data_IF_639754582451
#
_entry.id   IF_639754582451
#
_cell.length_a   1.000
_cell.length_b   1.000
_cell.length_c   1.000
_cell.angle_alpha   90.00
_cell.angle_beta   90.00
_cell.angle_gamma   90.00
#
_symmetry.space_group_name_H-M   'P 1'
#
loop_
_entity.id
_entity.type
_entity.pdbx_description
1 polymer ?
#
# COMPACT_ATOMS: atom_id res chain seq x y z
N UNK A 1 20.12 27.97 54.14
CA UNK A 1 19.91 28.16 52.46
C UNK A 1 18.74 27.62 52.00
N UNK A 2 17.57 28.25 51.57
CA UNK A 2 16.42 27.62 50.74
C UNK A 2 16.54 27.57 49.32
N UNK A 3 17.12 25.82 49.07
CA UNK A 3 16.89 26.08 47.27
C UNK A 3 15.39 26.01 46.79
N UNK A 4 14.80 26.89 46.22
CA UNK A 4 13.34 26.97 44.88
C UNK A 4 14.01 26.42 43.96
N UNK A 5 12.79 25.54 43.99
CA UNK A 5 12.63 24.23 42.70
C UNK A 5 11.94 24.92 41.58
N UNK A 6 12.42 25.20 40.73
CA UNK A 6 11.70 25.38 38.78
C UNK A 6 10.34 25.26 38.24
N UNK A 7 9.66 26.24 38.47
CA UNK A 7 8.36 26.28 38.15
C UNK A 7 8.06 25.69 36.30
N UNK A 8 7.21 24.83 36.45
CA UNK A 8 6.19 24.36 35.25
C UNK A 8 6.21 25.37 34.18
N UNK A 9 6.70 25.09 32.94
CA UNK A 9 6.42 25.55 31.99
C UNK A 9 4.77 25.53 31.18
N UNK A 10 4.56 26.44 30.90
CA UNK A 10 2.69 26.21 30.40
C UNK A 10 3.01 26.07 29.18
N UNK A 11 2.10 25.53 28.66
CA UNK A 11 1.85 25.36 26.66
C UNK A 11 1.34 26.91 26.62
N UNK A 12 2.30 27.31 25.25
CA UNK A 12 2.03 28.09 24.54
C UNK A 12 0.54 27.87 23.87
N UNK A 13 -0.29 29.06 24.44
CA UNK A 13 -1.99 28.85 24.19
C UNK A 13 -2.11 29.01 22.14
N UNK A 14 -2.96 27.76 22.44
CA UNK A 14 -3.86 27.01 21.29
C UNK A 14 -5.09 28.21 20.45
N UNK A 15 -4.89 29.94 21.39
CA UNK A 15 -5.59 30.81 20.87
C UNK A 15 -5.21 31.55 19.62
N UNK A 16 -3.51 31.30 19.42
CA UNK A 16 -2.89 32.34 18.65
C UNK A 16 -3.12 31.95 17.44
N UNK A 17 -3.11 30.46 17.00
CA UNK A 17 -3.34 30.01 15.72
C UNK A 17 -4.75 29.78 15.11
N UNK A 18 -5.69 30.17 16.05
CA UNK A 18 -7.28 30.49 15.34
C UNK A 18 -7.25 31.56 15.07
N UNK A 19 -6.79 32.80 15.40
CA UNK A 19 -6.84 33.96 14.90
C UNK A 19 -6.17 34.15 13.38
N UNK A 20 -5.44 33.27 12.69
CA UNK A 20 -5.02 33.61 11.58
C UNK A 20 -5.95 32.87 10.00
N UNK A 21 -6.97 32.19 10.57
CA UNK A 21 -8.12 31.63 9.73
C UNK A 21 -8.71 32.70 8.86
N UNK A 22 -9.22 33.80 9.75
CA UNK A 22 -10.24 34.70 8.66
C UNK A 22 -8.96 34.94 7.73
N UNK A 23 -7.66 35.51 7.53
CA UNK A 23 -7.10 36.01 6.43
C UNK A 23 -7.00 35.09 5.53
N UNK A 24 -6.68 33.90 5.68
CA UNK A 24 -6.76 32.84 4.87
C UNK A 24 -8.02 32.86 3.92
N UNK A 25 -9.33 32.99 4.53
CA UNK A 25 -10.82 32.78 3.74
C UNK A 25 -10.58 34.24 3.00
N UNK A 26 -10.27 35.50 3.00
CA UNK A 26 -9.75 36.16 2.48
C UNK A 26 -9.06 36.49 1.39
N UNK A 27 -7.98 36.29 1.46
CA UNK A 27 -6.61 35.62 0.30
C UNK A 27 -7.65 34.29 -0.84
N UNK A 28 -7.91 33.39 -0.09
CA UNK A 28 -9.22 32.35 -1.03
C UNK A 28 -10.54 33.13 -1.65
N UNK A 29 -10.50 34.02 -2.01
CA UNK A 29 -11.56 35.10 -2.51
C UNK A 29 -10.96 35.53 -3.86
N UNK A 30 -9.57 35.86 -3.14
CA UNK A 30 -8.81 36.65 -4.46
C UNK A 30 -8.47 35.66 -5.42
N UNK A 31 -8.09 34.63 -4.67
CA UNK A 31 -7.45 33.70 -5.77
C UNK A 31 -8.48 33.24 -6.77
N UNK A 32 -9.67 32.49 -6.37
CA UNK A 32 -10.70 32.19 -7.30
C UNK A 32 -11.61 32.86 -7.87
N UNK A 33 -11.14 34.66 -8.10
CA UNK A 33 -11.65 35.18 -9.23
C UNK A 33 -10.94 35.33 -10.47
N UNK A 34 -9.31 35.12 -10.77
CA UNK A 34 -8.26 34.95 -11.52
C UNK A 34 -8.01 34.28 -12.17
N UNK A 35 -8.57 33.02 -12.36
CA UNK A 35 -8.47 31.70 -12.65
C UNK A 35 -9.38 31.23 -14.15
N UNK A 36 -9.01 31.01 -15.21
CA UNK A 36 -9.76 30.30 -16.04
C UNK A 36 -10.03 28.65 -15.98
N UNK A 37 -9.78 28.20 -14.88
CA UNK A 37 -9.59 26.94 -14.32
C UNK A 37 -11.56 26.72 -14.02
N UNK A 38 -11.69 25.15 -13.91
CA UNK A 38 -13.21 24.95 -13.68
C UNK A 38 -13.59 25.16 -11.96
N UNK A 39 -14.98 25.27 -11.27
CA UNK A 39 -14.84 25.31 -10.37
C UNK A 39 -14.11 24.62 -9.24
N UNK A 40 -14.11 23.42 -9.29
CA UNK A 40 -13.23 22.47 -9.31
C UNK A 40 -12.02 22.30 -8.84
N UNK A 41 -11.25 22.68 -10.14
CA UNK A 41 -10.04 22.85 -10.13
C UNK A 41 -9.26 24.47 -9.38
N UNK A 42 -9.98 25.60 -9.44
CA UNK A 42 -10.08 26.68 -8.34
C UNK A 42 -10.14 26.10 -6.78
N UNK A 43 -11.44 25.35 -6.58
CA UNK A 43 -11.29 24.50 -4.83
C UNK A 43 -9.70 23.51 -5.21
N UNK A 44 -9.51 22.70 -5.74
CA UNK A 44 -8.38 22.28 -5.46
C UNK A 44 -6.92 22.41 -5.12
N UNK A 45 -6.62 23.92 -6.29
CA UNK A 45 -5.57 25.25 -5.78
C UNK A 45 -6.27 25.80 -4.17
N UNK A 46 -6.86 25.89 -4.10
CA UNK A 46 -7.11 26.52 -2.82
C UNK A 46 -6.46 25.70 -1.27
N UNK A 47 -7.26 24.10 -1.92
CA UNK A 47 -6.85 23.62 -1.17
C UNK A 47 -5.07 23.37 -0.83
N UNK A 48 -5.14 23.11 -1.99
CA UNK A 48 -3.61 22.96 -2.11
C UNK A 48 -2.29 23.89 -1.40
N UNK A 49 -2.69 25.35 -1.52
CA UNK A 49 -2.33 26.51 -1.07
C UNK A 49 -2.57 26.38 0.54
N UNK A 50 -4.08 26.60 1.55
CA UNK A 50 -4.03 26.13 2.66
C UNK A 50 -3.24 25.08 2.75
N UNK A 51 -3.13 23.63 2.88
CA UNK A 51 -2.14 22.66 3.20
C UNK A 51 -0.81 22.88 2.71
N UNK A 52 -0.26 23.80 2.10
CA UNK A 52 1.29 23.83 1.64
C UNK A 52 2.00 25.11 2.91
N UNK A 53 0.77 25.96 3.47
CA UNK A 53 1.23 26.26 4.55
C UNK A 53 0.86 25.56 6.01
N UNK A 54 -0.33 25.29 6.04
CA UNK A 54 -1.10 24.75 7.45
C UNK A 54 -0.50 23.21 7.87
N UNK A 55 -0.71 22.18 6.68
CA UNK A 55 -0.22 20.89 7.04
C UNK A 55 -0.25 20.41 8.44
N UNK A 56 1.08 20.86 8.78
CA UNK A 56 1.89 20.72 10.51
C UNK A 56 0.43 21.03 11.40
N UNK A 57 -0.08 22.12 11.25
CA UNK A 57 -0.83 22.79 12.16
C UNK A 57 -2.36 21.81 12.08
N UNK A 58 -3.01 21.74 10.94
CA UNK A 58 -3.72 20.82 10.46
C UNK A 58 -4.04 19.13 10.96
N UNK A 59 -2.89 18.54 10.78
CA UNK A 59 -2.30 17.54 11.20
C UNK A 59 -2.50 17.18 12.91
N UNK A 60 -1.51 18.28 13.48
CA UNK A 60 -1.60 18.81 14.90
C UNK A 60 -3.12 18.77 15.78
N UNK A 61 -4.19 19.01 15.03
CA UNK A 61 -4.93 19.30 15.60
C UNK A 61 -5.91 17.87 15.59
N UNK A 62 -5.64 17.52 14.67
CA UNK A 62 -6.75 16.40 14.24
C UNK A 62 -5.66 14.74 15.03
N UNK A 63 -4.70 15.19 15.23
CA UNK A 63 -3.78 13.91 15.74
C UNK A 63 -3.71 14.31 17.39
N UNK A 64 -4.51 15.53 17.78
CA UNK A 64 -4.14 15.88 19.78
C UNK A 64 -2.82 16.30 19.66
N UNK A 65 -1.90 16.79 19.03
CA UNK A 65 -0.53 17.01 18.76
C UNK A 65 0.30 15.75 18.48
N UNK A 66 0.05 14.68 17.73
CA UNK A 66 0.23 13.63 17.46
C UNK A 66 0.59 12.35 18.07
N UNK A 67 -0.44 12.50 19.09
CA UNK A 67 -0.38 11.53 19.98
C UNK A 67 -1.73 10.25 19.28
N UNK A 68 -2.90 10.53 19.17
CA UNK A 68 -3.31 9.30 18.20
C UNK A 68 -3.11 9.26 16.98
N UNK A 69 -2.54 7.48 16.71
CA UNK A 69 -2.37 6.71 15.66
C UNK A 69 -3.31 6.83 14.72
N UNK A 70 -3.87 7.66 14.12
CA UNK A 70 -4.97 7.84 12.83
C UNK A 70 -4.13 7.06 12.06
N UNK A 71 -5.29 6.04 11.46
CA UNK A 71 -5.06 5.33 10.08
C UNK A 71 -5.57 6.32 9.15
N UNK A 72 -4.93 5.71 7.68
CA UNK A 72 -5.79 6.83 6.71
C UNK A 72 -6.90 7.56 6.57
N UNK A 73 -7.71 5.60 6.55
CA UNK A 73 -9.56 6.88 6.64
C UNK A 73 -9.75 7.12 8.22
N UNK A 74 -9.30 7.42 9.04
CA UNK A 74 -9.53 7.53 10.18
C UNK A 74 -9.21 9.07 9.96
N UNK A 75 -8.27 9.57 9.54
CA UNK A 75 -7.03 10.74 9.21
C UNK A 75 -8.35 11.27 8.47
N UNK A 76 -8.58 10.84 7.16
CA UNK A 76 -9.61 11.55 6.64
C UNK A 76 -10.76 11.71 7.09
N UNK A 77 -11.49 10.80 7.82
CA UNK A 77 -12.88 11.18 8.23
C UNK A 77 -12.78 12.42 9.64
N UNK A 78 -12.03 12.12 10.28
CA UNK A 78 -11.45 13.42 11.40
C UNK A 78 -11.00 14.64 10.92
N UNK A 79 -10.32 14.76 9.37
CA UNK A 79 -9.99 15.76 8.82
C UNK A 79 -11.46 16.73 7.90
N UNK A 80 -12.48 15.71 7.35
CA UNK A 80 -13.60 16.28 6.94
C UNK A 80 -14.26 16.80 8.42
N UNK A 81 -14.60 16.13 9.20
CA UNK A 81 -15.49 16.46 9.96
C UNK A 81 -14.89 17.79 11.38
N UNK A 82 -13.46 18.16 11.02
CA UNK A 82 -12.64 19.23 12.13
C UNK A 82 -12.41 20.51 10.38
N UNK A 83 -12.43 20.44 9.43
CA UNK A 83 -11.72 21.28 8.36
C UNK A 83 -12.96 20.83 7.07
N UNK A 84 -14.69 21.41 7.05
CA UNK A 84 -15.14 20.78 6.10
C UNK A 84 -14.97 21.82 5.01
N UNK A 85 -15.11 20.86 3.61
CA UNK A 85 -14.66 21.30 2.48
C UNK A 85 -12.60 20.99 2.48
N UNK A 86 -12.26 20.57 3.14
CA UNK A 86 -10.80 20.21 2.72
C UNK A 86 -10.52 18.62 2.10
N UNK A 87 -11.32 17.95 2.55
CA UNK A 87 -11.79 16.88 2.16
C UNK A 87 -13.01 16.40 1.86
N UNK A 88 -13.35 15.38 1.18
CA UNK A 88 -14.65 14.81 1.07
C UNK A 88 -14.77 14.46 2.15
N UNK A 89 -16.51 14.36 2.69
CA UNK A 89 -16.62 13.49 3.88
C UNK A 89 -16.98 12.37 3.18
N UNK A 90 -17.50 11.20 4.41
CA UNK A 90 -17.27 9.88 4.59
C UNK A 90 -18.86 9.41 3.68
N UNK A 91 -19.66 10.63 3.46
CA UNK A 91 -20.94 10.39 2.67
C UNK A 91 -20.99 10.76 1.03
N UNK A 92 -19.56 12.01 0.84
CA UNK A 92 -19.55 12.13 -0.64
C UNK A 92 -18.59 11.12 -0.89
N UNK A 93 -17.98 10.39 -0.49
CA UNK A 93 -16.97 9.43 -0.67
C UNK A 93 -17.92 7.86 -1.14
N UNK A 94 -18.79 7.73 0.09
CA UNK A 94 -19.69 6.23 -0.59
C UNK A 94 -20.39 6.51 -1.61
N UNK A 95 -20.95 7.96 -1.71
CA UNK A 95 -21.95 8.61 -3.13
C UNK A 95 -21.09 8.29 -4.25
N UNK A 96 -19.79 8.89 -4.10
CA UNK A 96 -18.91 8.65 -5.00
C UNK A 96 -18.29 7.24 -5.72
N UNK A 97 -17.93 6.53 -4.92
CA UNK A 97 -18.04 5.02 -4.56
C UNK A 97 -19.12 4.12 -5.29
N UNK A 98 -20.18 4.60 -4.93
CA UNK A 98 -21.48 4.22 -5.99
C UNK A 98 -21.51 3.67 -7.17
N UNK A 99 -20.20 5.05 -7.89
CA UNK A 99 -20.86 5.10 -9.66
C UNK A 99 -19.36 4.54 -10.13
N UNK A 100 -19.80 4.24 -11.22
CA UNK A 100 -18.60 3.67 -12.08
C UNK A 100 -17.70 4.93 -12.32
N UNK A 101 -16.23 4.67 -12.43
CA UNK A 101 -14.77 5.45 -12.57
C UNK A 101 -15.22 6.69 -12.97
N UNK A 102 -15.85 6.34 -14.09
CA UNK A 102 -15.99 7.08 -15.39
C UNK A 102 -17.43 8.37 -14.97
N UNK A 103 -18.06 8.15 -14.01
CA UNK A 103 -19.04 8.89 -13.66
C UNK A 103 -18.45 9.56 -12.11
N UNK A 104 -17.62 9.65 -11.48
CA UNK A 104 -17.10 9.87 -10.78
C UNK A 104 -16.83 11.51 -10.22
N UNK A 105 -17.18 12.42 -9.57
CA UNK A 105 -16.85 13.69 -9.30
C UNK A 105 -15.27 13.67 -8.93
N UNK A 106 -14.46 12.90 -8.52
CA UNK A 106 -13.20 12.87 -8.59
C UNK A 106 -12.94 13.50 -6.86
N UNK A 107 -13.57 13.16 -5.97
CA UNK A 107 -13.62 13.74 -4.58
C UNK A 107 -12.09 13.05 -3.86
N UNK A 108 -11.44 12.25 -4.83
CA UNK A 108 -10.05 11.14 -3.84
C UNK A 108 -9.45 11.91 -4.34
N UNK A 109 -9.36 12.57 -5.57
CA UNK A 109 -8.04 14.21 -5.80
C UNK A 109 -7.79 14.69 -4.14
N UNK A 110 -9.12 15.25 -3.95
CA UNK A 110 -8.63 15.81 -2.39
C UNK A 110 -8.42 15.33 -1.60
N UNK A 111 -8.21 14.18 -1.41
CA UNK A 111 -8.01 13.29 -0.62
C UNK A 111 -6.12 13.00 -0.68
N UNK A 112 -6.21 12.82 -2.08
CA UNK A 112 -4.58 12.88 -2.50
C UNK A 112 -3.86 13.90 -2.76
N UNK A 113 -4.42 15.38 -2.42
CA UNK A 113 -4.08 16.47 -2.01
C UNK A 113 -3.62 16.52 -0.78
N UNK A 114 -4.32 16.04 -0.04
CA UNK A 114 -4.46 16.22 1.60
C UNK A 114 -3.52 15.02 1.93
N UNK A 115 -3.01 13.86 1.69
CA UNK A 115 -2.39 13.25 2.24
C UNK A 115 -0.78 13.36 1.71
N UNK A 116 -1.17 14.02 -0.05
CA UNK A 116 0.41 14.74 -0.14
C UNK A 116 1.21 15.91 0.56
N UNK A 117 0.40 16.69 1.10
CA UNK A 117 1.26 17.45 2.50
C UNK A 117 1.10 17.28 3.39
N UNK A 118 0.85 16.22 3.84
CA UNK A 118 0.88 15.87 5.02
C UNK A 118 2.08 14.91 5.39
N UNK A 119 2.39 13.89 3.98
CA UNK A 119 3.20 13.51 3.52
C UNK A 119 4.48 14.25 3.39
N UNK A 120 4.73 15.43 2.53
CA UNK A 120 5.69 16.07 2.72
C UNK A 120 6.28 16.67 3.64
N UNK A 121 5.56 16.66 5.01
CA UNK A 121 6.32 17.15 6.37
C UNK A 121 7.18 16.38 6.61
N UNK A 122 8.05 16.23 7.24
CA UNK A 122 8.79 15.61 8.03
C UNK A 122 8.09 15.07 9.34
N UNK A 123 7.52 16.14 9.96
CA UNK A 123 7.24 16.06 11.13
C UNK A 123 5.66 14.85 11.16
N UNK A 124 5.21 15.20 10.38
CA UNK A 124 3.58 14.91 10.50
C UNK A 124 3.06 13.47 9.84
N UNK A 125 3.62 13.61 8.06
CA UNK A 125 4.18 12.71 7.36
C UNK A 125 5.43 11.17 8.05
N UNK A 126 6.21 11.49 9.13
CA UNK A 126 7.33 10.45 9.70
C UNK A 126 6.20 9.95 10.72
N UNK A 127 5.01 10.71 11.51
CA UNK A 127 4.03 10.15 12.77
C UNK A 127 3.15 9.40 11.88
N UNK A 128 2.97 10.00 10.32
CA UNK A 128 1.56 8.87 9.74
C UNK A 128 2.10 7.29 8.97
N UNK A 129 3.62 7.90 8.77
CA UNK A 129 4.16 6.49 8.18
C UNK A 129 4.14 5.76 9.50
N UNK A 130 4.88 5.84 10.51
CA UNK A 130 4.58 5.29 12.22
C UNK A 130 3.70 4.93 12.14
N UNK A 131 2.30 5.61 12.10
CA UNK A 131 1.06 5.14 12.81
C UNK A 131 0.39 4.06 11.99
N UNK A 132 0.95 3.80 10.66
CA UNK A 132 0.55 2.71 9.67
C UNK A 132 1.35 1.50 9.74
N UNK A 133 2.27 1.33 10.53
CA UNK A 133 3.15 0.26 11.00
C UNK A 133 2.87 -0.65 12.55
N UNK A 134 1.94 0.35 13.07
CA UNK A 134 1.14 -0.56 14.13
C UNK A 134 0.23 -1.75 13.66
N UNK A 135 -0.20 -2.76 14.43
CA UNK A 135 -0.99 -3.75 13.84
C UNK A 135 -2.37 -2.64 13.64
N UNK A 136 -3.25 -3.67 12.88
CA UNK A 136 -4.27 -3.35 12.83
C UNK A 136 -5.06 -4.06 13.51
N UNK A 137 -6.44 -3.07 14.12
CA UNK A 137 -7.18 -3.75 15.36
C UNK A 137 -8.22 -5.19 14.76
N UNK A 138 -8.30 -5.11 13.66
CA UNK A 138 -8.47 -7.07 13.22
C UNK A 138 -7.24 -7.31 13.50
N UNK A 139 -5.98 -7.19 12.91
CA UNK A 139 -5.15 -8.93 13.72
C UNK A 139 -4.89 -8.74 15.10
N UNK A 140 -4.84 -7.47 15.64
CA UNK A 140 -5.15 -7.63 17.36
C UNK A 140 -6.46 -8.56 17.70
N UNK A 141 -7.40 -8.61 16.95
CA UNK A 141 -8.64 -9.08 17.68
C UNK A 141 -8.65 -10.82 17.41
N UNK A 142 -7.74 -11.06 16.11
CA UNK A 142 -7.89 -12.62 15.76
C UNK A 142 -6.09 -12.99 16.06
N UNK A 143 -5.65 -12.55 16.84
CA UNK A 143 -4.13 -12.51 17.52
C UNK A 143 -4.04 -13.51 18.35
N UNK A 144 -4.92 -13.31 19.21
CA UNK A 144 -5.16 -15.23 20.17
C UNK A 144 -5.52 -16.36 19.50
N UNK A 145 -6.52 -16.29 18.91
CA UNK A 145 -6.61 -17.58 18.27
C UNK A 145 -5.88 -18.07 17.27
N UNK A 146 -5.27 -17.09 16.48
CA UNK A 146 -4.13 -17.83 15.33
C UNK A 146 -3.29 -18.34 16.01
N UNK A 147 -2.34 -17.70 17.14
CA UNK A 147 -1.51 -18.17 18.05
C UNK A 147 -1.61 -19.48 18.56
N UNK A 148 -3.00 -19.34 19.00
CA UNK A 148 -3.56 -20.75 19.62
C UNK A 148 -3.71 -22.30 18.52
N UNK A 149 -4.27 -21.89 17.77
CA UNK A 149 -4.51 -22.56 16.42
C UNK A 149 -3.35 -23.16 15.12
N UNK A 150 -2.84 -21.59 14.86
CA UNK A 150 -1.79 -21.62 13.72
C UNK A 150 -2.46 -21.20 12.82
N UNK A 151 -4.22 -21.20 12.55
CA UNK A 151 -4.50 -20.71 11.16
C UNK A 151 -5.46 -19.99 11.35
N UNK A 152 -5.63 -19.41 10.17
CA UNK A 152 -6.37 -18.18 9.95
C UNK A 152 -7.20 -18.04 9.02
N UNK A 153 -8.72 -17.91 8.33
CA UNK A 153 -8.93 -17.93 6.84
C UNK A 153 -10.15 -16.17 6.93
N UNK A 154 -9.35 -15.32 6.41
CA UNK A 154 -9.27 -14.08 6.11
C UNK A 154 -10.24 -13.54 4.66
N UNK A 155 -10.46 -15.12 4.01
CA UNK A 155 -11.35 -15.01 3.20
C UNK A 155 -10.65 -14.99 1.63
N UNK A 156 -9.69 -13.93 1.43
CA UNK A 156 -8.79 -13.98 0.07
C UNK A 156 -7.47 -14.14 0.63
N UNK A 157 -7.22 -14.55 1.70
CA UNK A 157 -6.14 -14.39 2.29
C UNK A 157 -5.82 -15.88 2.82
N UNK A 158 -5.62 -17.34 3.20
CA UNK A 158 -5.38 -18.46 3.91
C UNK A 158 -3.47 -18.14 4.67
N UNK A 159 -3.46 -18.24 6.19
CA UNK A 159 -2.72 -18.01 6.98
C UNK A 159 -2.36 -19.21 7.43
N UNK A 160 -1.56 -19.93 7.67
CA UNK A 160 -0.82 -21.15 8.08
C UNK A 160 0.73 -21.20 8.69
N UNK A 161 0.57 -21.27 10.12
CA UNK A 161 1.82 -21.19 10.91
C UNK A 161 2.15 -22.82 10.97
N UNK A 162 3.03 -23.33 10.08
CA UNK A 162 4.11 -24.65 10.17
C UNK A 162 5.40 -24.21 10.27
N UNK A 163 6.00 -25.36 11.30
CA UNK A 163 7.21 -25.33 11.70
C UNK A 163 7.94 -24.22 11.52
N UNK A 164 7.74 -23.28 12.48
CA UNK A 164 8.10 -21.62 12.77
C UNK A 164 7.68 -20.88 11.64
N UNK A 165 7.28 -21.52 10.44
CA UNK A 165 6.70 -20.44 9.24
C UNK A 165 5.48 -20.16 9.22
N UNK A 166 4.96 -18.25 8.68
CA UNK A 166 4.24 -18.15 8.27
C UNK A 166 3.95 -18.54 6.77
N UNK A 167 2.84 -19.00 6.21
CA UNK A 167 2.81 -19.59 5.34
C UNK A 167 1.28 -18.86 5.30
N UNK A 168 1.68 -17.70 3.75
CA UNK A 168 0.30 -16.65 3.79
C UNK A 168 -0.07 -17.57 2.33
N UNK A 169 -1.39 -17.56 1.97
CA UNK A 169 -1.90 -18.28 0.24
C UNK A 169 -2.81 -17.25 -0.16
N UNK A 170 -2.43 -16.62 -0.95
CA UNK A 170 -3.55 -16.05 -1.57
C UNK A 170 -3.96 -16.84 -2.63
N UNK A 171 -5.85 -17.15 -2.29
CA UNK A 171 -6.50 -17.65 -2.70
C UNK A 171 -7.78 -17.77 -3.15
N UNK A 172 -8.00 -16.17 -3.87
CA UNK A 172 -9.00 -15.74 -5.12
C UNK A 172 -8.64 -16.62 -6.67
N UNK A 173 -9.39 -17.67 -6.21
CA UNK A 173 -8.92 -18.73 -7.10
C UNK A 173 -10.31 -18.54 -8.29
N UNK A 174 -11.07 -17.66 -8.47
CA UNK A 174 -12.15 -17.53 -9.60
C UNK A 174 -11.23 -16.13 -10.34
N UNK A 175 -10.65 -14.87 -9.66
CA UNK A 175 -10.28 -14.31 -10.18
C UNK A 175 -8.51 -13.90 -10.26
N UNK A 176 -7.81 -15.29 -10.33
CA UNK A 176 -6.57 -15.70 -10.40
C UNK A 176 -5.19 -14.26 -9.48
N UNK A 177 -6.09 -14.52 -8.22
CA UNK A 177 -5.56 -13.26 -7.21
C UNK A 177 -5.51 -11.92 -7.57
N UNK A 178 -6.15 -10.98 -9.02
CA UNK A 178 -6.98 -10.39 -8.40
C UNK A 178 -6.89 -9.30 -7.06
N UNK A 179 -6.29 -7.66 -7.01
CA UNK A 179 -6.23 -7.30 -5.90
C UNK A 179 -7.41 -6.30 -5.54
N UNK A 180 -7.97 -6.24 -5.01
CA UNK A 180 -8.95 -5.14 -4.60
C UNK A 180 -8.78 -4.85 -3.08
N UNK A 181 -9.67 -3.77 -2.57
CA UNK A 181 -9.91 -3.67 -1.35
C UNK A 181 -9.73 -4.46 0.29
N UNK A 182 -10.21 -5.19 -0.39
CA UNK A 182 -10.54 -6.61 0.69
C UNK A 182 -9.48 -7.83 1.06
N UNK A 183 -8.68 -7.66 -0.34
CA UNK A 183 -7.17 -8.27 -0.41
C UNK A 183 -6.28 -7.16 0.26
N UNK A 184 -6.24 -6.08 0.04
CA UNK A 184 -5.51 -5.17 1.14
C UNK A 184 -5.65 -5.47 2.49
N UNK A 185 -6.85 -5.35 2.94
CA UNK A 185 -7.11 -5.82 4.20
C UNK A 185 -6.89 -7.03 4.72
N UNK A 186 -6.96 -8.33 4.44
CA UNK A 186 -6.67 -9.53 4.47
C UNK A 186 -5.27 -9.73 4.18
N UNK A 187 -4.52 -9.05 3.70
CA UNK A 187 -3.02 -9.27 3.52
C UNK A 187 -2.35 -8.43 4.96
N UNK A 188 -2.98 -7.33 4.94
CA UNK A 188 -2.67 -6.49 6.10
C UNK A 188 -2.56 -7.18 7.25
N UNK A 189 -3.51 -7.49 7.72
CA UNK A 189 -4.38 -8.53 8.55
C UNK A 189 -3.35 -9.93 8.49
N UNK A 190 -3.20 -10.65 7.52
CA UNK A 190 -2.11 -11.43 7.78
C UNK A 190 -1.05 -11.47 7.73
N UNK A 191 -0.06 -10.08 7.28
CA UNK A 191 1.10 -9.78 7.70
C UNK A 191 1.28 -9.35 9.05
N UNK A 192 0.07 -8.74 9.61
CA UNK A 192 0.56 -8.54 11.18
C UNK A 192 0.46 -9.41 12.02
N UNK A 193 -0.25 -10.49 11.69
CA UNK A 193 -0.10 -11.62 12.22
C UNK A 193 0.94 -12.56 12.64
N UNK A 194 1.45 -12.53 11.51
CA UNK A 194 2.78 -13.45 11.18
C UNK A 194 3.90 -12.68 12.29
N UNK A 195 3.73 -11.93 11.53
CA UNK A 195 4.62 -10.51 12.80
C UNK A 195 4.87 -10.62 14.29
N UNK A 196 3.50 -10.27 14.38
CA UNK A 196 3.19 -10.55 15.96
C UNK A 196 3.37 -11.84 16.65
N UNK A 197 3.05 -13.18 16.15
CA UNK A 197 2.96 -14.51 16.48
C UNK A 197 4.75 -14.56 16.74
N UNK A 198 5.05 -14.98 18.52
CA UNK A 198 6.18 -15.54 18.45
C UNK A 198 6.40 -16.91 17.93
N UNK A 199 4.80 -17.51 17.91
CA UNK A 199 5.50 -19.01 17.22
C UNK A 199 6.30 -18.84 15.64
N UNK A 200 6.51 -18.02 15.41
CA UNK A 200 6.89 -17.90 13.78
C UNK A 200 7.76 -17.04 13.66
N UNK A 201 9.05 -17.65 12.52
CA UNK A 201 10.51 -17.23 12.75
C UNK A 201 10.72 -16.22 11.57
N UNK A 202 10.13 -16.82 10.00
CA UNK A 202 10.12 -16.33 8.58
C UNK A 202 8.41 -16.84 8.05
N UNK A 203 8.38 -15.72 6.76
CA UNK A 203 7.13 -15.69 6.58
C UNK A 203 7.71 -16.28 5.09
N UNK A 204 6.20 -16.91 4.24
CA UNK A 204 5.86 -16.98 2.98
C UNK A 204 5.28 -16.73 2.01
N UNK A 205 4.91 -15.82 1.26
CA UNK A 205 4.00 -15.75 0.47
C UNK A 205 3.83 -16.75 -1.17
N UNK A 206 2.80 -16.93 -0.88
CA UNK A 206 2.56 -17.81 -2.12
C UNK A 206 1.12 -17.86 -2.94
N UNK A 207 0.93 -17.89 -4.76
CA UNK A 207 -0.49 -18.33 -5.03
C UNK A 207 -1.22 -19.60 -4.63
N UNK A 208 -2.45 -19.43 -4.37
CA UNK A 208 -3.21 -20.77 -4.15
C UNK A 208 -3.33 -21.29 -5.96
N UNK A 209 -3.79 -22.54 -5.72
CA UNK A 209 -3.99 -22.83 -6.69
C UNK A 209 -5.60 -22.55 -7.69
N UNK A 210 -5.83 -22.09 -8.74
CA UNK A 210 -6.96 -21.36 -9.42
C UNK A 210 -8.38 -22.60 -9.85
N UNK A 211 -9.28 -21.78 -9.79
CA UNK A 211 -10.70 -23.11 -10.11
C UNK A 211 -11.25 -22.08 -11.92
N UNK A 212 -10.69 -21.01 -11.66
CA UNK A 212 -10.71 -20.28 -13.13
C UNK A 212 -10.02 -21.24 -14.45
N UNK A 213 -11.13 -21.82 -15.47
CA UNK A 213 -11.15 -22.71 -16.77
C UNK A 213 -10.03 -22.55 -17.02
N UNK A 214 -9.20 -21.29 -17.12
CA UNK A 214 -7.77 -21.34 -17.95
C UNK A 214 -6.12 -21.86 -17.03
N UNK A 215 -6.85 -21.93 -15.84
CA UNK A 215 -5.90 -22.05 -14.86
C UNK A 215 -6.02 -23.52 -13.60
N UNK A 216 -7.28 -23.68 -14.22
CA UNK A 216 -7.73 -24.80 -13.24
C UNK A 216 -6.70 -25.87 -12.83
N UNK A 217 -6.30 -26.40 -11.15
CA UNK A 217 -5.31 -27.29 -10.47
C UNK A 217 -3.79 -26.45 -11.33
N UNK A 218 -3.78 -25.44 -11.19
CA UNK A 218 -2.25 -24.58 -11.32
C UNK A 218 -2.62 -23.59 -10.28
N UNK A 219 -1.42 -23.10 -9.79
CA UNK A 219 -1.09 -22.49 -9.01
C UNK A 219 -0.91 -21.05 -9.69
N UNK A 220 -1.33 -19.18 -9.05
CA UNK A 220 -1.33 -18.43 -9.76
C UNK A 220 -0.51 -17.45 -8.68
N UNK A 221 0.42 -16.99 -9.36
CA UNK A 221 0.54 -16.08 -7.94
C UNK A 221 -0.14 -14.68 -7.94
N UNK A 222 -0.30 -14.14 -8.62
CA UNK A 222 -1.39 -12.71 -9.00
C UNK A 222 -1.23 -12.33 -10.46
N UNK A 223 -2.36 -11.81 -10.28
CA UNK A 223 -2.77 -10.80 -11.72
C UNK A 223 -2.62 -9.47 -11.74
N UNK A 224 -2.53 -8.95 -10.42
CA UNK A 224 -2.58 -7.60 -10.55
C UNK A 224 -3.59 -6.64 -9.53
N UNK A 225 -4.23 -5.99 -10.16
CA UNK A 225 -4.99 -5.00 -9.44
C UNK A 225 -6.63 -5.21 -10.38
N UNK A 226 -7.45 -5.32 -9.59
CA UNK A 226 -8.95 -6.08 -10.39
C UNK A 226 -9.41 -5.34 -11.23
N UNK A 227 -9.12 -5.07 -12.38
CA UNK A 227 -9.50 -3.90 -13.36
C UNK A 227 -11.03 -3.79 -13.56
N UNK A 228 -11.85 -4.60 -13.25
CA UNK A 228 -13.24 -5.09 -13.18
C UNK A 228 -13.53 -3.73 -11.99
N UNK A 229 -13.28 -4.16 -10.70
CA UNK A 229 -13.08 -3.37 -9.55
C UNK A 229 -12.91 -2.09 -10.08
N UNK A 230 -12.37 -1.41 -10.74
CA UNK A 230 -11.36 -0.15 -11.23
C UNK A 230 -11.95 0.05 -11.87
N UNK A 231 -12.83 -0.28 -12.70
CA UNK A 231 -14.36 0.10 -13.77
C UNK A 231 -15.06 0.86 -12.98
N UNK A 232 -15.81 -0.12 -12.13
CA UNK A 232 -16.62 -0.19 -11.24
C UNK A 232 -16.72 1.08 -10.45
N UNK A 233 -15.53 1.54 -9.91
CA UNK A 233 -15.18 2.29 -8.93
C UNK A 233 -15.16 1.91 -7.32
N UNK A 234 -14.71 0.86 -7.50
CA UNK A 234 -14.56 0.24 -5.95
C UNK A 234 -13.16 0.02 -5.78
N UNK A 235 -12.31 0.51 -6.52
CA UNK A 235 -10.83 0.59 -5.61
C UNK A 235 -10.45 2.02 -5.27
N UNK A 236 -10.00 1.95 -3.99
CA UNK A 236 -9.85 3.30 -3.23
C UNK A 236 -8.13 4.14 -3.07
N UNK A 237 -8.22 5.25 -3.20
CA UNK A 237 -7.54 5.67 -2.85
C UNK A 237 -6.72 5.36 -1.54
N UNK A 238 -7.61 5.86 -0.39
CA UNK A 238 -7.04 5.94 1.28
C UNK A 238 -7.32 3.99 1.15
N UNK A 239 -8.13 3.12 0.49
CA UNK A 239 -8.37 1.62 1.45
C UNK A 239 -7.52 0.67 0.65
N UNK A 240 -7.15 1.31 -0.72
CA UNK A 240 -6.06 0.11 -1.53
C UNK A 240 -4.54 0.78 -1.91
N UNK A 241 -4.76 1.84 -2.76
CA UNK A 241 -3.96 2.51 -3.26
C UNK A 241 -2.44 2.81 -2.44
N UNK A 242 -2.90 3.60 -1.41
CA UNK A 242 -2.13 3.95 -0.28
C UNK A 242 -2.11 2.92 1.06
N UNK A 243 -3.04 2.27 1.15
CA UNK A 243 -2.88 1.46 2.48
C UNK A 243 -2.28 0.35 1.98
N UNK A 244 -2.25 -0.48 0.78
CA UNK A 244 -1.12 -1.23 0.59
C UNK A 244 0.25 -1.04 0.68
N UNK A 245 0.80 0.06 0.33
CA UNK A 245 2.11 0.66 -0.11
C UNK A 245 2.73 1.23 1.50
N UNK A 246 1.90 2.08 2.55
CA UNK A 246 1.95 2.65 3.75
C UNK A 246 1.62 1.08 4.71
N UNK A 247 1.01 0.74 4.42
CA UNK A 247 0.32 -0.65 5.18
C UNK A 247 1.06 -1.72 5.09
N UNK A 248 0.78 -2.81 4.87
CA UNK A 248 1.29 -4.36 4.43
C UNK A 248 2.73 -3.86 3.69
N UNK A 249 2.95 -3.72 3.08
CA UNK A 249 4.30 -3.81 2.17
C UNK A 249 5.54 -2.86 2.71
N UNK A 250 4.69 -1.52 3.67
CA UNK A 250 5.70 -1.28 4.46
C UNK A 250 6.18 -1.89 5.92
N UNK A 251 5.08 -2.98 6.16
CA UNK A 251 5.27 -3.51 7.13
C UNK A 251 6.51 -5.03 6.86
N UNK A 252 6.00 -5.34 5.75
CA UNK A 252 6.96 -6.22 5.24
C UNK A 252 8.46 -6.12 4.94
N UNK A 253 8.62 -4.62 4.86
CA UNK A 253 10.21 -3.90 4.84
C UNK A 253 10.95 -3.62 6.01
N UNK A 254 9.68 -3.43 6.78
CA UNK A 254 10.56 -2.46 8.24
C UNK A 254 9.68 -3.56 9.42
N UNK A 255 8.88 -4.31 9.55
CA UNK A 255 8.54 -4.82 10.89
C UNK A 255 7.08 -4.14 11.20
N UNK A 256 6.51 -4.65 11.84
CA UNK A 256 5.30 -4.29 13.06
C UNK A 256 5.12 -3.77 13.81
N UNK A 257 5.38 -2.04 14.23
CA UNK A 257 5.80 -1.52 15.66
C UNK A 257 4.90 -1.99 16.59
N UNK A 258 5.40 -2.31 17.71
CA UNK A 258 4.55 -2.60 19.18
C UNK A 258 5.10 -1.95 20.60
N UNK A 259 3.78 -1.83 21.21
CA UNK A 259 3.70 -0.60 22.32
C UNK A 259 4.08 -1.88 23.85
N UNK A 260 4.35 -2.78 23.45
CA UNK A 260 4.26 -4.20 24.65
C UNK A 260 5.73 -4.14 25.19
N UNK A 261 6.20 -3.81 25.50
CA UNK A 261 7.90 -3.37 26.23
C UNK A 261 8.71 -3.51 25.08
N UNK A 262 8.77 -3.46 23.94
CA UNK A 262 9.44 -3.74 22.82
C UNK A 262 11.02 -3.27 23.18
N UNK A 263 12.05 -4.23 22.99
CA UNK A 263 13.34 -3.98 23.40
C UNK A 263 13.72 -2.40 23.08
N UNK A 264 14.79 -1.48 23.78
CA UNK A 264 14.95 -0.40 23.30
C UNK A 264 15.59 -0.36 21.66
N UNK A 265 16.34 -1.50 21.36
CA UNK A 265 16.81 -1.34 20.28
C UNK A 265 16.19 -2.14 19.04
N UNK A 266 14.75 -2.78 19.45
CA UNK A 266 14.13 -3.58 18.35
C UNK A 266 12.56 -2.83 18.44
N UNK A 267 12.53 -1.63 18.23
CA UNK A 267 10.70 -0.95 18.49
C UNK A 267 9.78 -1.44 17.51
N UNK A 268 10.55 -2.37 16.18
CA UNK A 268 9.62 -2.90 15.49
C UNK A 268 9.80 -4.53 14.93
N UNK A 269 9.06 -5.94 15.20
CA UNK A 269 9.11 -6.94 15.17
C UNK A 269 9.14 -7.07 13.20
N UNK A 270 10.19 -7.22 13.06
CA UNK A 270 10.15 -7.58 11.59
C UNK A 270 11.27 -9.15 11.20
N UNK A 271 10.48 -9.91 10.40
CA UNK A 271 10.56 -11.62 10.46
C UNK A 271 11.20 -11.33 8.48
N UNK A 272 11.96 -12.40 8.24
CA UNK A 272 12.05 -12.68 6.17
C UNK A 272 11.27 -13.17 6.12
N UNK A 273 11.16 -12.78 4.56
CA UNK A 273 9.73 -13.23 3.78
C UNK A 273 11.07 -13.51 2.53
N UNK A 274 9.91 -15.27 1.89
CA UNK A 274 10.17 -15.57 1.04
C UNK A 274 8.96 -15.56 0.21
N UNK A 275 8.76 -15.21 -0.97
CA UNK A 275 7.83 -14.97 -1.99
C UNK A 275 8.38 -16.49 -3.53
N UNK A 276 7.18 -17.39 -3.37
CA UNK A 276 7.26 -18.06 -4.62
C UNK A 276 6.12 -17.66 -5.66
N UNK A 277 6.71 -17.54 -7.15
CA UNK A 277 6.08 -17.52 -8.20
C UNK A 277 5.28 -18.35 -9.35
N UNK A 278 4.26 -18.85 -8.96
CA UNK A 278 3.77 -20.13 -10.21
C UNK A 278 3.05 -19.21 -10.64
N UNK A 279 3.27 -19.46 -12.45
CA UNK A 279 2.31 -18.59 -13.30
C UNK A 279 3.25 -17.66 -13.93
N UNK A 280 3.06 -16.64 -13.06
CA UNK A 280 3.20 -15.18 -13.24
C UNK A 280 2.79 -13.85 -12.11
N UNK A 281 3.41 -13.26 -11.89
CA UNK A 281 3.54 -12.01 -10.92
C UNK A 281 3.09 -10.57 -11.58
N UNK A 282 1.95 -9.87 -12.01
CA UNK A 282 1.65 -9.00 -12.43
C UNK A 282 1.43 -7.83 -12.00
N UNK A 283 1.55 -6.55 -12.08
CA UNK A 283 1.23 -5.65 -11.48
C UNK A 283 1.34 -5.41 -9.94
N UNK A 284 0.47 -5.21 -9.04
CA UNK A 284 0.82 -5.20 -7.31
C UNK A 284 1.60 -6.25 -6.97
N UNK A 285 1.32 -7.38 -7.91
CA UNK A 285 1.67 -8.86 -7.08
C UNK A 285 3.35 -8.45 -7.95
N UNK A 286 4.02 -8.47 -8.90
CA UNK A 286 5.29 -7.54 -9.13
C UNK A 286 5.91 -6.95 -7.73
N UNK A 287 5.36 -5.90 -7.20
CA UNK A 287 5.69 -4.70 -6.73
C UNK A 287 5.67 -5.46 -5.11
N UNK A 288 5.33 -6.87 -5.13
CA UNK A 288 5.18 -7.09 -3.51
C UNK A 288 6.47 -8.41 -3.77
N UNK A 289 7.22 -8.43 -5.02
CA UNK A 289 8.43 -9.20 -4.85
C UNK A 289 9.71 -8.06 -4.41
N UNK A 290 9.66 -6.67 -4.57
CA UNK A 290 10.51 -6.12 -4.39
C UNK A 290 10.62 -5.19 -3.01
N UNK A 291 9.76 -6.47 -2.04
CA UNK A 291 9.66 -5.91 -0.73
C UNK A 291 10.44 -7.68 0.16
N UNK A 292 10.07 -8.47 -0.11
CA UNK A 292 10.54 -9.58 0.05
C UNK A 292 12.22 -9.90 0.33
N UNK A 293 12.86 -11.16 1.07
CA UNK A 293 14.23 -11.22 1.27
C UNK A 293 14.43 -12.22 0.08
N UNK A 294 13.58 -13.35 -0.58
CA UNK A 294 14.06 -14.06 -1.79
C UNK A 294 12.89 -14.63 -2.45
N UNK A 295 13.12 -14.70 -4.00
CA UNK A 295 12.13 -14.92 -4.68
C UNK A 295 12.41 -16.24 -5.24
N UNK A 296 11.32 -17.16 -5.49
CA UNK A 296 11.54 -18.42 -6.16
C UNK A 296 10.59 -18.01 -6.94
N UNK A 297 10.80 -18.91 -8.47
CA UNK A 297 9.82 -18.60 -9.51
C UNK A 297 9.42 -20.09 -10.36
N UNK A 298 8.91 -20.61 -10.85
CA UNK A 298 8.97 -21.51 -11.68
C UNK A 298 8.66 -21.21 -13.11
N UNK A 299 10.00 -21.91 -13.89
CA UNK A 299 10.93 -21.38 -14.83
C UNK A 299 9.85 -21.42 -16.31
N UNK A 300 7.76 -21.60 -16.29
CA UNK A 300 7.30 -21.13 -16.63
C UNK A 300 6.70 -19.87 -16.69
N UNK A 301 6.88 -19.01 -15.57
CA UNK A 301 6.16 -17.96 -14.70
C UNK A 301 7.14 -16.72 -15.88
N UNK A 302 6.16 -15.30 -15.44
CA UNK A 302 7.04 -13.96 -15.95
C UNK A 302 6.21 -12.88 -15.03
N UNK A 303 7.29 -12.57 -15.15
CA UNK A 303 6.95 -10.77 -14.32
C UNK A 303 6.61 -9.41 -15.29
N UNK A 304 5.89 -9.12 -15.02
CA UNK A 304 5.51 -7.58 -15.57
C UNK A 304 4.66 -6.32 -14.94
N UNK A 305 5.08 -5.41 -15.05
CA UNK A 305 4.27 -3.93 -14.74
C UNK A 305 3.64 -3.53 -15.87
N UNK A 306 2.63 -3.60 -16.00
CA UNK A 306 1.42 -3.39 -17.34
C UNK A 306 1.42 -2.32 -17.24
N UNK A 307 1.77 -0.94 -16.26
CA UNK A 307 1.64 -0.13 -15.50
C UNK A 307 0.67 1.04 -16.87
N UNK A 308 2.13 1.04 -17.74
CA UNK A 308 1.82 2.11 -19.06
C UNK A 308 0.09 1.61 -20.02
N UNK A 309 -0.30 0.14 -20.05
CA UNK A 309 -1.23 -0.10 -20.19
C UNK A 309 -2.26 -0.10 -19.76
N UNK A 310 -2.32 -0.12 -18.02
CA UNK A 310 -3.03 -0.09 -17.08
C UNK A 310 -3.56 1.46 -17.00
N UNK A 311 -2.34 2.22 -17.37
CA UNK A 311 -2.53 4.39 -17.10
C UNK A 311 -2.57 4.33 -15.70
N UNK A 312 -2.20 3.37 -14.42
CA UNK A 312 -1.95 3.98 -13.24
C UNK A 312 -0.28 3.65 -12.97
N UNK A 313 0.05 4.75 -12.12
CA UNK A 313 1.06 4.15 -11.40
C UNK A 313 1.25 3.08 -11.00
N UNK A 314 2.40 2.52 -10.77
CA UNK A 314 2.71 1.06 -10.49
C UNK A 314 3.08 0.86 -9.00
N UNK A 315 2.48 1.27 -8.04
CA UNK A 315 2.61 1.80 -6.80
C UNK A 315 4.07 2.14 -6.34
N UNK A 316 5.04 1.77 -5.50
CA UNK A 316 6.21 2.00 -5.48
C UNK A 316 7.46 1.31 -6.17
N UNK A 317 7.02 0.62 -7.14
CA UNK A 317 7.63 0.24 -8.21
C UNK A 317 8.65 1.12 -9.09
N UNK A 318 8.03 2.58 -9.19
CA UNK A 318 9.18 3.66 -9.80
C UNK A 318 10.34 4.24 -8.47
N UNK A 319 10.13 3.93 -7.50
CA UNK A 319 10.85 3.95 -6.45
C UNK A 319 12.12 3.03 -6.33
N UNK A 320 11.91 1.63 -6.34
CA UNK A 320 12.65 -0.01 -6.02
C UNK A 320 12.93 -0.08 -7.03
N UNK A 321 12.25 -0.86 -7.95
CA UNK A 321 12.49 -1.60 -9.11
C UNK A 321 13.94 -1.11 -10.03
N UNK A 322 14.04 0.49 -10.33
CA UNK A 322 15.83 0.62 -10.56
C UNK A 322 16.95 0.18 -9.66
N UNK A 323 16.77 0.08 -8.38
CA UNK A 323 17.55 -0.17 -7.50
C UNK A 323 18.13 -1.73 -7.83
N UNK A 324 17.39 -2.88 -8.15
CA UNK A 324 17.27 -4.17 -8.72
C UNK A 324 17.78 -4.27 -10.62
N UNK A 325 16.93 -3.52 -11.05
CA UNK A 325 17.60 -3.47 -12.55
C UNK A 325 18.51 -2.68 -13.17
N UNK A 326 18.73 -1.30 -12.58
CA UNK A 326 18.85 -0.18 -12.64
C UNK A 326 18.28 0.29 -13.77
N UNK A 327 18.79 2.07 -13.88
CA UNK A 327 17.65 3.06 -14.60
C UNK A 327 16.78 2.50 -16.26
N UNK A 328 17.66 1.72 -16.66
CA UNK A 328 17.42 1.28 -18.26
C UNK A 328 16.18 0.28 -18.18
N UNK A 329 16.56 -0.64 -18.09
CA UNK A 329 15.78 -2.08 -17.65
C UNK A 329 14.52 -1.51 -16.88
N UNK A 330 14.38 -0.92 -15.76
CA UNK A 330 13.33 -0.14 -15.11
C UNK A 330 12.13 0.74 -15.94
N UNK A 331 13.01 1.30 -16.84
CA UNK A 331 11.82 2.10 -17.60
C UNK A 331 11.38 1.02 -18.75
N UNK A 332 12.08 0.14 -19.32
CA UNK A 332 11.40 -0.72 -20.47
C UNK A 332 10.29 -1.56 -19.54
N UNK A 333 10.71 -2.10 -18.32
CA UNK A 333 9.55 -2.67 -17.87
C UNK A 333 8.50 -1.78 -17.48
N UNK A 334 8.70 -0.03 -16.85
CA UNK A 334 7.57 0.47 -16.28
C UNK A 334 6.87 0.75 -17.55
N UNK A 335 7.75 1.82 -18.55
CA UNK A 335 7.04 3.04 -19.88
C UNK A 335 6.63 2.05 -20.93
N UNK A 336 7.54 0.81 -21.36
CA UNK A 336 7.12 -0.07 -22.42
C UNK A 336 6.61 -1.33 -22.04
N UNK A 337 6.15 -1.55 -20.72
CA UNK A 337 5.37 -2.63 -20.46
C UNK A 337 6.32 -4.14 -20.85
N UNK A 338 7.56 -4.28 -20.73
CA UNK A 338 8.16 -5.33 -21.14
C UNK A 338 8.00 -6.26 -19.95
N UNK A 339 7.92 -7.39 -20.61
CA UNK A 339 7.48 -8.88 -19.65
C UNK A 339 9.06 -9.34 -19.60
N UNK A 340 9.32 -10.10 -18.37
CA UNK A 340 10.09 -10.69 -18.37
C UNK A 340 10.07 -12.36 -18.08
N UNK A 341 10.66 -12.85 -18.88
CA UNK A 341 10.06 -14.34 -18.30
C UNK A 341 11.40 -14.94 -17.65
N UNK A 342 10.85 -15.97 -16.44
CA UNK A 342 11.60 -16.36 -15.43
C UNK A 342 12.94 -16.88 -15.86
N UNK A 343 12.99 -17.22 -17.11
CA UNK A 343 14.45 -18.20 -17.83
C UNK A 343 15.38 -17.46 -18.27
N UNK A 344 14.90 -15.98 -18.50
CA UNK A 344 15.41 -14.68 -19.17
C UNK A 344 16.79 -14.46 -18.06
N UNK A 345 17.90 -13.91 -19.01
CA UNK A 345 18.98 -13.42 -17.84
C UNK A 345 18.59 -12.44 -17.08
N UNK A 346 18.04 -11.44 -17.35
CA UNK A 346 17.24 -10.50 -16.77
C UNK A 346 16.51 -10.48 -15.83
N UNK A 347 15.99 -11.92 -15.59
CA UNK A 347 15.10 -12.67 -14.42
C UNK A 347 15.88 -12.47 -12.96
N UNK A 348 17.23 -12.91 -13.46
CA UNK A 348 18.24 -12.97 -12.07
C UNK A 348 18.36 -11.70 -10.97
N UNK A 349 17.94 -10.28 -11.72
CA UNK A 349 17.85 -9.07 -11.11
C UNK A 349 16.77 -8.75 -10.22
N UNK A 350 15.81 -10.27 -10.12
CA UNK A 350 14.19 -10.30 -9.34
C UNK A 350 13.79 -11.49 -8.99
N UNK A 351 14.50 -12.60 -9.06
CA UNK A 351 14.17 -13.44 -9.20
C UNK A 351 15.76 -14.62 -8.67
N UNK A 352 16.04 -14.84 -7.41
CA UNK A 352 17.28 -15.97 -6.81
C UNK A 352 17.04 -16.80 -7.43
N UNK A 353 16.13 -17.70 -7.72
CA UNK A 353 16.03 -18.97 -8.30
C UNK A 353 14.92 -19.28 -8.94
N UNK A 354 15.03 -20.38 -9.85
CA UNK A 354 14.09 -20.13 -10.57
C UNK A 354 14.39 -21.85 -10.73
N UNK A 355 13.44 -23.26 -10.40
CA UNK A 355 13.02 -24.16 -10.71
C UNK A 355 11.76 -24.50 -11.52
N UNK A 356 12.06 -25.82 -12.41
CA UNK A 356 10.35 -26.29 -12.74
C UNK A 356 9.44 -26.53 -11.91
N UNK A 357 8.28 -26.30 -12.37
CA UNK A 357 7.18 -26.43 -11.81
C UNK A 357 7.10 -28.02 -10.39
N UNK A 358 7.83 -28.52 -10.74
CA UNK A 358 7.24 -29.58 -10.02
C UNK A 358 8.89 -29.57 -8.95
N UNK A 359 9.46 -29.18 -9.09
CA UNK A 359 10.78 -28.65 -8.57
C UNK A 359 10.46 -27.66 -7.45
N UNK A 360 9.77 -26.59 -7.37
CA UNK A 360 9.49 -25.74 -6.71
C UNK A 360 9.20 -25.61 -5.25
N UNK A 361 8.36 -26.85 -5.41
CA UNK A 361 7.48 -27.00 -3.48
C UNK A 361 9.17 -27.47 -2.78
N UNK A 362 9.69 -28.40 -3.39
CA UNK A 362 11.04 -28.67 -2.94
C UNK A 362 12.02 -27.81 -2.19
N UNK A 363 12.21 -26.68 -3.72
CA UNK A 363 13.11 -25.59 -3.21
C UNK A 363 12.48 -24.73 -2.42
N UNK A 364 11.25 -24.25 -2.46
CA UNK A 364 10.72 -23.52 -1.50
C UNK A 364 10.94 -23.50 -0.22
N UNK A 365 10.83 -25.02 0.13
CA UNK A 365 11.22 -25.83 1.26
C UNK A 365 12.70 -25.38 2.02
N UNK A 366 13.13 -26.03 1.08
CA UNK A 366 15.38 -26.07 0.91
C UNK A 366 15.50 -24.74 1.31
N UNK A 367 15.05 -23.38 0.64
CA UNK A 367 14.88 -22.03 1.01
C UNK A 367 14.48 -21.61 1.86
N UNK A 368 13.61 -21.79 2.70
CA UNK A 368 12.87 -21.82 4.23
C UNK A 368 14.01 -21.72 4.99
N UNK A 369 14.59 -23.02 4.90
CA UNK A 369 15.15 -23.47 6.09
C UNK A 369 16.78 -22.73 5.78
N UNK A 370 16.98 -22.42 4.64
CA UNK A 370 18.65 -21.62 4.53
C UNK A 370 18.25 -19.93 5.43
N UNK A 371 17.25 -19.99 5.60
CA UNK A 371 16.99 -18.57 5.77
C UNK A 371 16.41 -18.07 7.05
N UNK A 372 16.77 -19.43 8.08
CA UNK A 372 16.02 -19.19 9.45
C UNK A 372 17.60 -18.83 10.09
N UNK A 373 17.41 -18.36 11.64
CA UNK A 373 18.00 -17.64 12.14
C UNK A 373 18.17 -16.70 13.12
N UNK A 374 18.71 -15.53 14.07
CA UNK A 374 18.78 -14.90 14.23
C UNK A 374 19.41 -13.45 13.39
N UNK A 375 20.57 -14.13 13.05
CA UNK A 375 21.23 -13.19 12.40
C UNK A 375 20.99 -12.75 10.87
N UNK A 376 20.15 -13.18 10.75
CA UNK A 376 19.80 -13.10 9.04
C UNK A 376 18.58 -12.01 9.16
N UNK A 377 17.54 -11.98 10.35
CA UNK A 377 16.57 -10.97 10.75
C UNK A 377 17.48 -9.35 11.01
N UNK A 378 18.86 -9.78 11.54
CA UNK A 378 19.83 -8.50 12.06
C UNK A 378 20.37 -7.75 11.06
N UNK A 379 20.92 -8.82 9.61
CA UNK A 379 21.48 -8.64 8.92
C UNK A 379 20.20 -8.11 7.52
N UNK A 380 19.19 -8.75 7.57
CA UNK A 380 18.03 -7.73 6.81
C UNK A 380 17.36 -6.35 6.77
N UNK A 381 17.49 -6.21 8.20
CA UNK A 381 17.17 -5.01 8.76
C UNK A 381 18.45 -3.70 8.53
N UNK A 382 19.42 -4.07 8.47
CA UNK A 382 20.52 -3.34 8.21
C UNK A 382 20.79 -3.41 6.79
N UNK A 383 20.45 -4.13 5.82
CA UNK A 383 20.09 -4.11 4.53
C UNK A 383 19.06 -3.26 3.92
N UNK A 384 17.95 -3.26 4.98
CA UNK A 384 16.75 -2.41 4.45
C UNK A 384 16.97 -0.97 4.49
N UNK A 385 17.60 -0.84 5.65
CA UNK A 385 17.92 0.78 6.35
C UNK A 385 19.10 1.70 4.94
N UNK A 386 19.94 0.76 4.65
CA UNK A 386 20.70 0.87 3.63
C UNK A 386 20.06 1.35 1.86
N UNK A 387 19.10 0.17 1.72
CA UNK A 387 18.47 0.71 0.41
C UNK A 387 17.42 1.75 0.63
N UNK A 388 16.82 1.36 1.46
CA UNK A 388 15.45 2.60 1.22
C UNK A 388 15.39 3.62 2.93
N UNK A 389 16.17 4.84 2.63
CA UNK A 389 15.72 5.87 3.63
C UNK A 389 14.16 6.14 3.65
N UNK A 390 13.66 5.78 5.03
CA UNK A 390 12.47 6.59 5.46
C UNK A 390 12.03 7.69 5.18
N UNK A 391 12.69 8.76 4.60
CA UNK A 391 12.36 10.04 4.06
C UNK A 391 12.46 9.90 2.77
N UNK A 392 13.29 9.37 1.84
CA UNK A 392 12.77 8.86 0.68
C UNK A 392 11.65 7.94 0.12
N UNK A 393 11.45 6.95 1.28
CA UNK A 393 9.96 6.63 0.95
C UNK A 393 8.97 7.61 1.22
N UNK A 394 8.69 8.25 2.60
CA UNK A 394 7.75 9.18 2.70
C UNK A 394 7.42 10.40 1.64
N UNK A 395 8.72 10.99 0.89
CA UNK A 395 8.71 12.04 0.38
C UNK A 395 7.79 11.42 -1.18
N UNK A 396 8.88 9.91 -1.46
CA UNK A 396 7.97 9.47 -2.85
C UNK A 396 6.44 9.10 -2.73
N UNK A 397 5.89 9.17 -1.47
CA UNK A 397 4.55 8.82 -0.92
C UNK A 397 3.71 10.12 -1.07
N UNK A 398 4.21 11.07 -0.63
CA UNK A 398 3.85 12.18 -0.51
C UNK A 398 3.36 12.46 -2.35
N UNK A 399 4.08 12.49 -3.23
CA UNK A 399 3.93 12.64 -4.79
C UNK A 399 3.18 11.90 -5.24
N UNK A 400 3.30 10.59 -5.05
CA UNK A 400 2.48 9.21 -5.30
C UNK A 400 0.92 9.26 -5.04
N UNK A 401 0.79 9.85 -3.97
CA UNK A 401 -1.03 10.12 -2.93
C UNK A 401 -1.59 11.43 -4.22
N UNK A 402 -1.11 12.42 -4.64
CA UNK A 402 -1.71 13.71 -5.49
C UNK A 402 -1.86 12.66 -7.14
N UNK A 403 -0.46 12.54 -7.64
CA UNK A 403 -0.33 11.64 -8.75
C UNK A 403 -0.92 10.32 -9.09
N UNK A 404 -1.24 9.58 -8.01
CA UNK A 404 -2.14 8.45 -8.30
C UNK A 404 -3.73 8.95 -8.07
N UNK A 405 -4.02 9.72 -7.57
CA UNK A 405 -5.34 10.45 -7.43
C UNK A 405 -5.72 11.07 -8.85
N UNK A 406 -4.77 11.44 -9.19
CA UNK A 406 -5.21 12.29 -10.67
C UNK A 406 -5.35 11.36 -12.06
N UNK A 407 -4.21 9.49 -11.64
CA UNK A 407 -4.09 8.90 -12.59
C UNK A 407 -5.53 8.59 -12.70
N UNK A 408 -6.08 8.04 -11.25
CA UNK A 408 -6.79 7.16 -11.43
C UNK A 408 -8.43 7.93 -12.12
N UNK A 409 -8.14 9.33 -11.97
CA UNK A 409 -9.44 9.97 -13.32
C UNK A 409 -9.25 10.58 -13.82
N UNK A 410 -7.91 10.56 -14.76
CA UNK A 410 -7.78 11.08 -15.92
C UNK A 410 -8.62 10.10 -17.39
N UNK A 411 -8.72 10.61 -18.04
CA UNK A 411 -9.90 10.00 -19.19
C UNK A 411 -8.69 8.60 -19.68
N UNK A 412 -7.94 8.90 -19.73
CA UNK A 412 -7.18 7.79 -20.74
C UNK A 412 -7.31 7.07 -20.18
N UNK A 413 -7.22 6.72 -18.55
CA UNK A 413 -7.37 5.54 -17.45
C UNK A 413 -9.00 4.83 -17.93
N UNK A 414 -9.52 6.10 -17.65
CA UNK A 414 -11.46 5.42 -17.58
C UNK A 414 -11.55 5.16 -19.41
N UNK A 415 -11.01 4.89 -19.75
CA UNK A 415 -11.59 4.67 -21.50
C UNK A 415 -10.39 3.52 -21.20
N UNK A 416 -9.24 2.93 -20.70
CA UNK A 416 -8.67 2.13 -21.11
C UNK A 416 -9.23 1.06 -19.93
N UNK A 417 -9.91 1.21 -19.20
CA UNK A 417 -10.47 0.08 -18.16
C UNK A 417 -11.98 -0.13 -18.32
N UNK A 418 -12.79 0.16 -19.33
CA UNK A 418 -13.69 0.79 -20.06
C UNK A 418 -13.49 -0.65 -21.15
N UNK A 419 -12.69 -0.50 -21.78
CA UNK A 419 -12.50 -1.56 -23.15
C UNK A 419 -11.93 -2.75 -22.37
N UNK A 420 -11.54 -2.87 -20.98
CA UNK A 420 -11.24 -4.30 -20.95
C UNK A 420 -12.40 -4.95 -20.29
N UNK A 421 -13.29 -4.07 -19.11
CA UNK A 421 -14.42 -4.62 -19.07
C UNK A 421 -15.78 -4.73 -20.26
N UNK A 422 -15.54 -4.28 -21.08
CA UNK A 422 -16.53 -4.54 -22.26
C UNK A 422 -16.21 -5.81 -22.99
N UNK A 423 -14.27 -6.24 -22.98
CA UNK A 423 -14.31 -7.21 -24.02
C UNK A 423 -14.55 -8.40 -22.93
N UNK A 424 -14.70 -8.33 -21.65
CA UNK A 424 -14.46 -9.81 -20.58
C UNK A 424 -16.17 -9.70 -20.42
N UNK A 425 -16.96 -9.28 -21.32
CA UNK A 425 -18.41 -9.98 -21.65
C UNK A 425 -18.33 -11.01 -22.63
N UNK A 426 -18.98 -12.02 -22.29
CA UNK A 426 -19.39 -13.36 -23.23
C UNK A 426 -20.20 -12.84 -24.26
N UNK A 427 -19.61 -13.22 -25.86
CA UNK A 427 -20.25 -13.34 -26.68
C UNK A 427 -21.91 -13.21 -26.95
N UNK A 428 -22.71 -12.38 -27.04
CA UNK A 428 -24.36 -12.70 -27.16
C UNK A 428 -24.47 -14.24 -28.14
N UNK A 429 -25.67 -14.43 -27.44
CA UNK A 429 -26.08 -15.93 -28.22
C UNK A 429 -26.34 -15.61 -29.64
N UNK A 430 -25.91 -16.02 -30.52
CA UNK A 430 -26.24 -15.79 -31.77
C UNK A 430 -28.03 -15.83 -31.91
N UNK A 431 -28.58 -14.97 -32.47
CA UNK A 431 -30.22 -14.85 -32.85
C UNK A 431 -29.91 -16.18 -33.83
N UNK A 432 -30.25 -17.45 -33.83
CA UNK A 432 -30.76 -18.20 -34.94
C UNK A 432 -31.76 -17.76 -35.25
#
# INVERSE_FOLDING_TARGET
MTGTAPAPVRPARTGEMRANLPDARAALARAAQQSAATPADRMRALRSAFLDTHADAVYAELTAGRTPRLRLSELAAAAADAFPGLVPTTGELAADRARAQAQKAGHEIDLGIFFCRILRSPRSGGHLVDALLYPTARALELLPEFTATGQADLGSVRLERREGVARLTMCRDDCLNAEDDRQVDDMETAVDLALLDPGVELCLLRGGEMTHPRYAGKRVFSSGINLKSLHAGDISLDNFLLRRELGYLHKIWRGVRVDDGASWHSPARAKPWVAAVDSFAIGGGMQVLLVVDHVLAASDAYLSLPAAQEGIVPGVANLRLPRYTGPRLARQIILEGRRIQATDPEARLLVDEVHTPNELDRAVEDSLDRLRGPAVAANRKMLNAADEDVDVFRRYMAEFALEQSMRTHSADVVDKVGRFSARARPPRPSRH
#
